data_IF_470090953911
#
_entry.id   IF_470090953911
#
_cell.length_a   1.000
_cell.length_b   1.000
_cell.length_c   1.000
_cell.angle_alpha   90.00
_cell.angle_beta   90.00
_cell.angle_gamma   90.00
#
_symmetry.space_group_name_H-M   'P 1'
#
loop_
_entity.id
_entity.type
_entity.pdbx_description
1 polymer ?
#
# COMPACT_ATOMS: atom_id res chain seq x y z
N UNK A 1 38.24 64.99 -36.44
CA UNK A 1 37.12 63.60 -35.75
C UNK A 1 36.67 62.70 -37.07
N UNK A 2 36.75 61.36 -36.56
CA UNK A 2 36.45 60.31 -37.54
C UNK A 2 35.21 59.86 -37.72
N UNK A 3 34.47 60.46 -38.41
CA UNK A 3 33.14 60.23 -38.73
C UNK A 3 32.74 58.71 -39.46
N UNK A 4 32.07 57.57 -38.00
CA UNK A 4 31.93 56.12 -38.42
C UNK A 4 30.70 56.28 -39.52
N UNK A 5 30.91 55.41 -40.31
CA UNK A 5 30.55 55.22 -41.46
C UNK A 5 29.03 54.57 -40.64
N UNK A 6 27.97 54.90 -41.76
CA UNK A 6 26.05 54.11 -41.22
C UNK A 6 26.68 52.44 -41.17
N UNK A 7 27.35 51.97 -42.20
CA UNK A 7 27.39 50.82 -42.40
C UNK A 7 28.08 50.00 -40.90
N UNK A 8 29.07 50.90 -40.34
CA UNK A 8 29.19 50.33 -38.88
C UNK A 8 28.39 50.80 -37.89
N UNK A 9 27.28 51.20 -37.54
CA UNK A 9 26.93 52.00 -36.63
C UNK A 9 25.14 50.42 -37.06
N UNK A 10 25.08 50.07 -38.34
CA UNK A 10 24.32 48.86 -38.75
C UNK A 10 24.59 47.43 -38.41
N UNK A 11 25.98 47.20 -38.22
CA UNK A 11 26.82 45.90 -37.94
C UNK A 11 26.62 46.02 -36.43
N UNK A 12 26.68 46.54 -35.58
CA UNK A 12 27.33 46.88 -34.20
C UNK A 12 25.52 46.73 -33.77
N UNK A 13 24.62 47.25 -34.02
CA UNK A 13 23.30 47.03 -33.80
C UNK A 13 22.57 45.23 -34.38
N UNK A 14 22.81 44.94 -35.20
CA UNK A 14 22.95 43.86 -35.72
C UNK A 14 23.64 42.75 -34.60
N UNK A 15 24.44 43.03 -34.27
CA UNK A 15 25.27 42.20 -33.05
C UNK A 15 25.02 41.92 -31.87
N UNK A 16 24.56 43.39 -31.61
CA UNK A 16 23.56 43.38 -30.26
C UNK A 16 22.07 42.41 -30.11
N UNK A 17 21.84 42.97 -31.45
CA UNK A 17 20.28 42.07 -30.87
C UNK A 17 20.64 40.43 -31.15
N UNK A 18 21.22 39.63 -31.81
CA UNK A 18 21.98 38.46 -32.14
C UNK A 18 22.25 38.29 -30.74
N UNK A 19 22.98 38.99 -29.83
CA UNK A 19 23.50 38.57 -28.62
C UNK A 19 22.38 38.20 -27.51
N UNK A 20 21.40 39.39 -27.74
CA UNK A 20 19.53 39.19 -26.67
C UNK A 20 19.63 37.96 -26.98
N UNK A 21 18.63 37.33 -28.31
CA UNK A 21 18.20 36.60 -28.71
C UNK A 21 18.91 34.76 -28.16
N UNK A 22 20.39 34.91 -27.68
CA UNK A 22 21.20 33.79 -27.47
C UNK A 22 20.54 33.79 -25.70
N UNK A 23 20.02 35.08 -25.38
CA UNK A 23 20.09 34.99 -23.61
C UNK A 23 18.99 34.62 -22.99
N UNK A 24 17.51 34.77 -23.81
CA UNK A 24 16.20 34.23 -23.85
C UNK A 24 16.05 33.21 -23.88
N UNK A 25 16.99 31.69 -24.12
CA UNK A 25 16.23 30.10 -24.22
C UNK A 25 17.12 29.88 -22.55
N UNK A 26 17.98 30.58 -21.61
CA UNK A 26 18.52 30.15 -20.23
C UNK A 26 17.46 30.30 -19.32
N UNK A 27 16.35 30.72 -19.39
CA UNK A 27 15.16 31.56 -18.41
C UNK A 27 14.31 30.56 -18.58
N UNK A 28 13.85 29.58 -19.10
CA UNK A 28 12.77 28.60 -19.66
C UNK A 28 13.44 27.32 -18.34
N UNK A 29 14.38 26.81 -18.05
CA UNK A 29 14.54 25.98 -17.30
C UNK A 29 13.58 25.57 -16.02
N UNK A 30 12.36 25.05 -16.70
CA UNK A 30 11.55 24.20 -15.57
C UNK A 30 12.50 23.88 -14.23
N UNK A 31 13.03 24.22 -13.14
CA UNK A 31 13.45 23.70 -11.98
C UNK A 31 12.95 21.75 -12.17
N UNK A 32 13.78 21.36 -12.08
CA UNK A 32 13.47 19.86 -11.92
C UNK A 32 12.39 19.48 -11.04
N UNK A 33 11.46 18.59 -11.42
CA UNK A 33 10.00 18.34 -10.65
C UNK A 33 10.86 18.13 -8.90
N UNK A 34 10.36 17.90 -7.79
CA UNK A 34 11.08 17.64 -6.34
C UNK A 34 11.22 16.16 -6.78
N UNK A 35 12.30 15.18 -5.90
CA UNK A 35 11.49 14.12 -6.31
C UNK A 35 10.66 13.35 -5.28
N UNK A 36 10.40 12.46 -5.85
CA UNK A 36 9.31 11.36 -5.34
C UNK A 36 9.68 11.44 -3.48
N UNK A 37 9.04 11.26 -2.17
CA UNK A 37 8.75 11.04 -1.07
C UNK A 37 8.03 9.55 -1.42
N UNK A 38 8.74 8.36 -0.29
CA UNK A 38 8.63 7.10 -0.86
C UNK A 38 7.89 6.96 0.96
N UNK A 39 7.10 5.71 0.90
CA UNK A 39 5.99 5.67 1.70
C UNK A 39 6.23 4.11 1.77
N UNK A 40 6.02 3.44 3.15
CA UNK A 40 5.92 2.01 3.46
C UNK A 40 4.41 2.00 4.33
N UNK A 41 4.27 0.36 4.17
CA UNK A 41 3.10 -0.15 4.88
C UNK A 41 4.16 -0.80 6.02
N UNK A 42 3.72 -0.57 7.24
CA UNK A 42 4.50 -1.35 8.31
C UNK A 42 3.55 -2.25 9.22
N UNK A 43 3.95 -3.23 9.88
CA UNK A 43 2.97 -3.79 10.75
C UNK A 43 3.86 -2.50 12.16
N UNK A 44 2.56 -2.17 12.60
CA UNK A 44 2.24 -1.79 13.71
C UNK A 44 3.91 -1.58 14.33
N UNK A 45 4.52 -0.38 14.76
CA UNK A 45 6.12 -0.79 15.95
C UNK A 45 4.80 -0.55 16.95
N UNK A 46 3.96 -0.95 17.44
CA UNK A 46 3.23 -1.12 18.68
C UNK A 46 4.26 -0.73 20.05
N UNK A 47 3.70 0.21 20.53
CA UNK A 47 3.60 0.17 22.14
C UNK A 47 2.33 -0.80 22.60
N UNK A 48 2.36 -2.11 21.81
CA UNK A 48 1.54 -3.58 22.29
C UNK A 48 2.31 -3.49 23.41
N UNK A 49 1.58 -3.66 24.59
CA UNK A 49 2.40 -4.43 25.91
C UNK A 49 2.87 -5.70 25.30
N UNK A 50 4.13 -6.51 25.23
CA UNK A 50 4.22 -7.42 24.40
C UNK A 50 3.21 -8.50 24.93
N UNK A 51 2.15 -8.91 24.80
CA UNK A 51 1.92 -9.68 24.46
C UNK A 51 2.17 -10.83 24.25
N UNK A 52 3.14 -11.79 25.15
CA UNK A 52 3.54 -12.98 25.12
C UNK A 52 3.04 -13.39 24.26
N UNK A 53 3.86 -13.68 22.78
CA UNK A 53 2.87 -14.37 21.68
C UNK A 53 1.99 -15.70 22.70
N UNK A 54 0.94 -15.90 22.14
CA UNK A 54 -0.09 -16.95 22.96
C UNK A 54 0.84 -18.36 22.89
N UNK A 55 1.64 -18.70 23.68
CA UNK A 55 2.18 -20.18 23.49
C UNK A 55 1.45 -21.33 23.57
N UNK A 56 0.68 -21.39 22.31
CA UNK A 56 -0.10 -22.57 22.28
C UNK A 56 0.37 -23.72 22.86
N UNK A 57 0.02 -24.49 23.33
CA UNK A 57 0.54 -25.53 23.89
C UNK A 57 1.34 -27.14 22.92
N UNK A 58 2.03 -27.31 22.62
CA UNK A 58 2.59 -28.23 21.81
C UNK A 58 1.75 -28.94 21.09
N UNK A 59 1.06 -29.70 22.42
CA UNK A 59 0.10 -30.68 21.75
C UNK A 59 -1.00 -30.17 20.24
N UNK A 60 -1.17 -29.20 21.48
CA UNK A 60 -2.25 -28.09 20.11
C UNK A 60 -2.10 -27.69 19.02
N UNK A 61 -0.91 -27.30 18.81
CA UNK A 61 -0.13 -27.13 17.67
C UNK A 61 0.23 -28.12 16.18
N UNK A 62 0.56 -29.30 17.05
CA UNK A 62 0.63 -30.55 16.65
C UNK A 62 -0.62 -31.24 15.07
N UNK A 63 -1.47 -31.00 16.04
CA UNK A 63 -2.88 -31.00 14.93
C UNK A 63 -3.36 -29.93 14.23
N UNK A 64 -3.04 -28.42 14.29
CA UNK A 64 -3.29 -27.35 13.86
C UNK A 64 -2.61 -27.08 12.39
N UNK A 65 -3.64 -27.40 11.90
CA UNK A 65 -3.51 -26.83 9.97
C UNK A 65 -2.18 -26.27 9.49
N UNK A 66 -1.22 -26.33 8.70
CA UNK A 66 -0.97 -25.33 8.07
C UNK A 66 -1.47 -24.53 6.88
N UNK A 67 -1.43 -23.06 6.89
CA UNK A 67 -2.02 -22.43 6.20
C UNK A 67 -1.02 -21.68 5.26
N UNK A 68 -1.22 -22.14 3.74
CA UNK A 68 -0.56 -21.34 2.52
C UNK A 68 -0.95 -19.47 2.59
N UNK A 69 -0.25 -18.61 2.47
CA UNK A 69 -0.95 -17.23 2.29
C UNK A 69 -0.43 -17.08 1.09
N UNK A 70 -1.43 -17.05 -0.16
CA UNK A 70 -1.15 -16.54 -1.51
C UNK A 70 -0.67 -15.13 -1.73
N UNK A 71 -0.01 -14.31 -2.55
CA UNK A 71 0.33 -12.63 -2.13
C UNK A 71 -0.71 -12.49 -2.59
N UNK A 72 -1.39 -11.46 -2.22
CA UNK A 72 -2.19 -10.44 -2.59
C UNK A 72 -2.20 -10.01 -3.95
N UNK A 73 -3.80 -9.97 -4.24
CA UNK A 73 -3.98 -9.14 -5.38
C UNK A 73 -4.41 -7.54 -5.32
N UNK A 74 -4.27 -6.57 -6.01
CA UNK A 74 -5.24 -5.57 -5.83
C UNK A 74 -6.11 -5.73 -6.91
N UNK A 75 -7.30 -5.02 -6.77
CA UNK A 75 -8.22 -4.15 -7.82
C UNK A 75 -7.96 -3.30 -8.42
N UNK A 76 -7.95 -3.78 -10.29
CA UNK A 76 -7.62 -2.42 -11.56
C UNK A 76 -7.83 -0.51 -10.16
N UNK A 77 -6.51 0.06 -10.72
CA UNK A 77 -6.48 1.30 -9.81
C UNK A 77 -5.48 1.49 -8.21
N UNK A 78 -5.47 0.01 -7.90
CA UNK A 78 -5.21 -0.12 -6.53
C UNK A 78 -3.72 -0.73 -7.20
N UNK A 79 -3.43 -1.51 -8.40
CA UNK A 79 -2.41 -2.34 -8.35
C UNK A 79 -1.47 -1.55 -8.77
N UNK A 80 -0.69 -0.52 -8.43
CA UNK A 80 0.97 0.11 -8.52
C UNK A 80 1.32 0.65 -7.13
N UNK A 81 2.04 1.88 -7.43
CA UNK A 81 3.04 2.30 -6.12
C UNK A 81 2.22 3.83 -5.88
N UNK A 82 1.12 4.19 -6.82
CA UNK A 82 0.67 5.70 -6.27
C UNK A 82 0.05 5.71 -4.80
N UNK A 83 -0.28 6.37 -4.54
CA UNK A 83 -1.04 6.43 -3.37
C UNK A 83 -1.90 7.50 -3.56
N UNK A 84 -3.00 6.82 -3.52
CA UNK A 84 -4.43 6.83 -4.26
C UNK A 84 -5.27 8.13 -3.49
N UNK A 85 -5.89 8.32 -3.97
CA UNK A 85 -6.96 9.58 -3.04
C UNK A 85 -8.57 10.05 -4.14
N UNK A 86 -9.58 10.35 -3.78
CA UNK A 86 -10.70 10.97 -3.93
C UNK A 86 -10.98 12.15 -3.56
N UNK A 87 -11.36 12.94 -4.17
CA UNK A 87 -11.80 14.27 -4.23
C UNK A 87 -13.62 14.86 -4.41
N UNK A 88 -13.82 14.44 -5.66
CA UNK A 88 -15.00 13.60 -6.16
C UNK A 88 -15.56 12.60 -6.15
N UNK A 89 -16.76 12.05 -6.45
CA UNK A 89 -17.33 10.75 -6.24
C UNK A 89 -16.58 10.36 -7.98
N UNK A 90 -16.52 8.94 -8.12
CA UNK A 90 -16.23 8.32 -9.00
C UNK A 90 -15.01 8.85 -9.62
N UNK A 91 -13.75 10.00 -9.06
CA UNK A 91 -12.61 10.35 -9.75
C UNK A 91 -11.57 9.69 -8.61
N UNK A 92 -10.95 8.54 -9.08
CA UNK A 92 -9.92 8.83 -8.87
C UNK A 92 -8.33 9.19 -8.88
N UNK A 93 -7.19 9.88 -8.16
CA UNK A 93 -6.77 10.35 -8.49
C UNK A 93 -5.06 9.95 -7.70
N UNK A 94 -3.98 10.57 -7.95
CA UNK A 94 -2.98 9.97 -6.89
C UNK A 94 -1.93 11.43 -6.85
N UNK A 95 -1.37 11.20 -5.48
CA UNK A 95 -0.64 12.35 -5.46
C UNK A 95 0.72 12.33 -6.01
N UNK A 96 0.91 13.47 -6.80
CA UNK A 96 2.10 12.92 -7.73
C UNK A 96 3.60 13.06 -7.51
N UNK A 97 3.86 13.48 -5.76
CA UNK A 97 5.60 13.56 -5.95
C UNK A 97 5.01 12.95 -4.07
N UNK A 98 4.24 11.67 -4.24
CA UNK A 98 4.19 10.63 -2.68
C UNK A 98 3.83 9.48 -3.17
N UNK A 99 4.88 8.43 -2.90
CA UNK A 99 4.03 7.06 -3.69
C UNK A 99 4.60 6.04 -2.73
N UNK A 100 4.27 4.61 -2.61
CA UNK A 100 4.61 3.95 -1.94
C UNK A 100 5.68 2.75 -2.59
N UNK A 101 6.45 2.74 -1.96
CA UNK A 101 8.09 2.21 -1.77
C UNK A 101 7.47 0.73 -3.04
N UNK A 102 6.85 0.30 -2.34
CA UNK A 102 6.17 -1.05 -3.74
C UNK A 102 4.65 -1.06 -3.59
N UNK A 103 4.28 -1.52 -4.38
CA UNK A 103 2.64 -1.42 -5.12
C UNK A 103 1.71 -2.03 -3.42
N UNK A 104 0.67 -1.26 -2.77
CA UNK A 104 0.34 -2.54 -1.52
C UNK A 104 0.28 -3.57 -1.18
N UNK A 105 -0.21 -4.16 -2.35
CA UNK A 105 -0.61 -5.73 -2.29
C UNK A 105 0.92 -6.73 -1.94
N UNK A 106 2.36 -6.05 -2.62
CA UNK A 106 3.42 -6.27 -2.20
C UNK A 106 3.65 -6.09 -0.83
N UNK A 107 3.93 -4.63 0.14
CA UNK A 107 4.27 -4.60 1.06
C UNK A 107 3.04 -5.59 2.72
N UNK A 108 1.56 -5.95 1.80
CA UNK A 108 0.71 -6.69 2.54
C UNK A 108 0.95 -7.65 2.64
N UNK A 109 1.73 -8.49 2.09
CA UNK A 109 1.92 -10.07 2.14
C UNK A 109 2.48 -10.32 3.59
N UNK A 110 3.87 -10.04 3.71
CA UNK A 110 4.41 -9.95 4.74
C UNK A 110 3.63 -9.46 6.75
N UNK A 111 3.05 -8.92 6.16
CA UNK A 111 2.10 -8.17 7.12
C UNK A 111 1.02 -9.35 7.34
N UNK A 112 0.14 -9.95 6.67
CA UNK A 112 -0.42 -10.62 6.98
C UNK A 112 -0.57 -12.05 7.67
N UNK A 113 1.16 -12.30 6.72
CA UNK A 113 1.79 -13.54 7.78
C UNK A 113 2.10 -13.81 8.89
N UNK A 114 2.79 -12.47 9.24
CA UNK A 114 2.99 -12.15 11.13
C UNK A 114 1.63 -11.82 11.39
N UNK A 115 0.58 -11.43 11.09
CA UNK A 115 -1.08 -11.21 11.98
C UNK A 115 -1.02 -12.19 12.13
N UNK A 116 -1.20 -13.42 11.26
CA UNK A 116 -2.29 -14.84 11.39
C UNK A 116 -1.12 -15.46 12.10
N UNK A 117 -0.10 -15.59 12.05
CA UNK A 117 0.62 -16.15 12.67
C UNK A 117 0.85 -15.96 14.56
N UNK A 118 0.95 -14.88 14.82
CA UNK A 118 0.22 -14.50 15.95
C UNK A 118 -1.02 -14.87 16.76
N UNK A 119 -1.51 -15.37 16.17
CA UNK A 119 -2.55 -16.38 16.45
C UNK A 119 -2.54 -17.05 17.42
N UNK A 120 -1.13 -17.98 16.73
CA UNK A 120 -1.34 -19.18 17.09
C UNK A 120 -2.25 -20.57 16.72
N UNK A 121 -3.29 -20.20 16.07
CA UNK A 121 -4.30 -21.14 15.70
C UNK A 121 -3.76 -21.98 14.91
N UNK A 122 -2.37 -22.02 14.17
CA UNK A 122 -1.98 -22.74 12.83
C UNK A 122 -0.51 -23.56 13.27
N UNK A 123 -0.28 -24.15 12.73
CA UNK A 123 1.12 -25.15 12.90
C UNK A 123 2.05 -24.39 12.18
N UNK A 124 1.74 -24.06 11.18
CA UNK A 124 2.57 -22.98 10.56
C UNK A 124 1.85 -22.56 9.67
N UNK A 125 2.19 -20.50 9.37
CA UNK A 125 1.88 -20.01 8.21
C UNK A 125 2.95 -19.52 6.73
N UNK A 126 2.93 -19.94 5.56
CA UNK A 126 3.84 -19.67 4.84
C UNK A 126 3.17 -18.82 3.94
N UNK A 127 3.77 -18.22 3.50
CA UNK A 127 4.08 -17.24 2.32
C UNK A 127 4.36 -18.15 0.50
N UNK A 128 3.40 -18.09 0.17
CA UNK A 128 3.47 -18.61 -1.11
C UNK A 128 4.48 -17.95 -2.13
N UNK A 129 5.10 -18.15 -3.36
CA UNK A 129 5.13 -19.70 -3.34
C UNK A 129 6.46 -20.67 -2.40
N UNK A 130 6.38 -21.56 -2.01
CA UNK A 130 6.71 -22.44 -0.66
C UNK A 130 6.62 -24.25 -1.41
N UNK A 131 7.56 -25.10 -0.49
CA UNK A 131 7.44 -26.03 -0.59
C UNK A 131 6.73 -26.62 0.37
N UNK A 132 6.17 -26.29 1.42
CA UNK A 132 5.62 -26.96 2.17
C UNK A 132 4.10 -27.01 1.55
N UNK A 133 3.55 -28.36 2.50
CA UNK A 133 2.26 -28.67 1.87
C UNK A 133 1.49 -28.05 2.91
N UNK A 134 0.12 -27.41 2.10
CA UNK A 134 -0.63 -27.02 3.21
C UNK A 134 -1.79 -27.57 3.21
N UNK A 135 -2.59 -27.66 4.48
CA UNK A 135 -3.80 -27.95 4.87
C UNK A 135 -5.29 -26.71 4.45
N UNK A 136 -4.73 -25.57 4.38
CA UNK A 136 -5.59 -24.34 4.45
C UNK A 136 -4.40 -23.36 3.16
N UNK A 137 -5.59 -22.68 2.43
CA UNK A 137 -4.93 -21.56 1.77
C UNK A 137 -5.83 -20.67 1.91
N UNK A 138 -4.69 -19.27 2.09
CA UNK A 138 -5.70 -17.63 2.14
C UNK A 138 -5.47 -17.11 1.03
N UNK A 139 -6.49 -16.62 0.33
CA UNK A 139 -6.66 -16.13 -0.69
C UNK A 139 -7.21 -14.30 -0.40
N UNK A 140 -6.31 -13.20 -0.83
CA UNK A 140 -6.65 -12.28 -0.81
C UNK A 140 -6.57 -11.27 -1.92
N UNK A 141 -7.34 -9.89 -1.62
CA UNK A 141 -7.76 -9.11 -2.75
C UNK A 141 -7.61 -7.30 -2.01
N UNK A 142 -7.15 -6.63 -2.09
CA UNK A 142 -7.66 -5.28 -1.69
C UNK A 142 -8.35 -4.63 -2.90
N UNK A 143 -9.36 -4.60 -2.19
CA UNK A 143 -10.94 -3.91 -3.17
C UNK A 143 -10.11 -2.22 -3.16
N UNK A 144 -9.74 -1.51 -2.38
CA UNK A 144 -9.65 -0.09 -2.05
C UNK A 144 -8.46 -0.44 -1.01
N UNK A 145 -8.00 0.89 -1.62
CA UNK A 145 -6.59 1.57 -0.44
C UNK A 145 -6.45 3.07 -0.93
N UNK A 146 -7.54 4.30 -0.54
CA UNK A 146 -7.29 5.64 -0.69
C UNK A 146 -8.08 6.36 0.22
N UNK A 147 -7.28 7.70 0.46
CA UNK A 147 -7.64 8.74 1.20
C UNK A 147 -8.94 9.45 -0.11
N UNK A 148 -9.27 9.73 1.18
CA UNK A 148 -11.48 10.39 0.69
C UNK A 148 -11.13 11.87 1.34
N UNK A 149 -11.42 12.68 0.73
CA UNK A 149 -11.32 14.18 0.88
C UNK A 149 -12.86 14.67 0.97
N UNK A 150 -13.70 13.89 0.47
CA UNK A 150 -14.93 14.19 0.30
C UNK A 150 -15.59 15.10 1.48
N UNK A 151 -15.41 14.70 2.71
CA UNK A 151 -15.52 15.74 3.99
C UNK A 151 -14.46 15.83 4.92
N UNK A 152 -14.18 16.64 5.37
CA UNK A 152 -12.91 16.97 6.69
C UNK A 152 -13.80 16.51 8.10
N UNK A 153 -12.86 15.74 8.77
CA UNK A 153 -11.39 15.51 8.32
C UNK A 153 -11.59 14.29 7.28
N UNK A 154 -10.28 14.36 6.03
CA UNK A 154 -9.97 13.54 5.32
C UNK A 154 -9.97 11.91 5.73
N UNK A 155 -10.35 10.88 5.40
CA UNK A 155 -10.21 9.90 6.20
C UNK A 155 -9.51 8.69 4.96
N UNK A 156 -8.68 7.91 5.35
CA UNK A 156 -8.27 6.22 4.35
C UNK A 156 -9.34 5.63 4.84
N UNK A 157 -10.00 4.64 3.49
CA UNK A 157 -10.13 3.97 3.86
C UNK A 157 -9.23 2.55 3.08
N UNK A 158 -9.74 1.47 3.90
CA UNK A 158 -9.20 -0.39 3.32
C UNK A 158 -9.61 -0.93 3.18
N UNK A 159 -10.25 -1.47 2.64
CA UNK A 159 -11.40 -2.61 2.19
C UNK A 159 -10.29 -3.98 1.63
N UNK A 160 -10.29 -5.15 1.73
CA UNK A 160 -10.20 -6.28 1.25
C UNK A 160 -10.67 -7.46 1.80
N UNK A 161 -10.59 -8.41 0.59
CA UNK A 161 -11.48 -9.27 0.41
C UNK A 161 -10.29 -11.03 0.73
N UNK A 162 -11.11 -11.84 1.26
CA UNK A 162 -10.09 -12.82 1.80
C UNK A 162 -11.33 -14.11 2.05
N UNK A 163 -10.91 -15.07 1.34
CA UNK A 163 -11.27 -16.24 1.13
C UNK A 163 -10.54 -17.32 1.73
N UNK A 164 -11.09 -17.83 2.22
CA UNK A 164 -9.83 -19.19 2.63
C UNK A 164 -10.67 -20.50 2.50
N UNK A 165 -9.98 -21.10 2.14
CA UNK A 165 -9.62 -22.58 0.56
C UNK A 165 -9.12 -23.63 1.33
N UNK A 166 -9.82 -24.74 1.68
CA UNK A 166 -9.29 -25.87 1.62
C UNK A 166 -8.11 -26.34 0.65
N UNK A 167 -6.87 -26.90 0.90
CA UNK A 167 -6.25 -26.90 -0.18
C UNK A 167 -6.28 -28.03 -1.18
N UNK A 168 -6.60 -29.05 0.07
CA UNK A 168 -6.63 -30.58 -1.08
C UNK A 168 -7.99 -30.38 -2.15
N UNK A 169 -9.02 -29.84 -1.64
CA UNK A 169 -10.57 -30.13 -1.95
C UNK A 169 -10.92 -29.12 -3.31
N UNK A 170 -10.12 -27.54 -2.80
CA UNK A 170 -10.14 -26.63 -3.56
C UNK A 170 -11.45 -26.32 -2.55
N UNK A 171 -12.44 -26.37 -2.11
CA UNK A 171 -13.74 -25.74 -1.27
C UNK A 171 -13.45 -24.41 -0.36
N UNK A 172 -14.39 -23.99 -1.05
CA UNK A 172 -14.05 -22.47 0.31
C UNK A 172 -15.18 -22.68 1.13
N UNK A 173 -14.25 -22.42 2.24
CA UNK A 173 -14.58 -22.85 3.51
C UNK A 173 -15.14 -21.54 4.03
N UNK A 174 -14.34 -20.17 4.10
CA UNK A 174 -15.08 -19.43 4.47
C UNK A 174 -14.66 -18.32 3.31
N UNK A 175 -15.52 -17.04 3.42
CA UNK A 175 -15.26 -15.64 3.06
C UNK A 175 -15.41 -14.44 3.41
N UNK A 176 -14.82 -13.39 3.51
CA UNK A 176 -15.34 -12.28 3.84
C UNK A 176 -14.64 -10.76 3.81
N UNK A 177 -15.29 -9.89 3.66
CA UNK A 177 -14.70 -8.47 3.26
C UNK A 177 -14.60 -7.54 4.67
N UNK A 178 -13.45 -7.49 4.59
CA UNK A 178 -13.32 -6.17 5.98
C UNK A 178 -12.71 -4.95 5.18
N UNK A 179 -13.53 -3.82 6.13
CA UNK A 179 -13.23 -2.77 5.44
C UNK A 179 -12.69 -1.78 7.11
N UNK A 180 -11.50 -1.01 7.72
CA UNK A 180 -11.67 0.08 8.11
C UNK A 180 -11.62 1.27 7.57
N UNK A 181 -12.22 2.35 8.32
CA UNK A 181 -11.82 3.72 7.63
C UNK A 181 -11.63 4.85 8.86
N UNK A 182 -10.25 5.04 8.78
CA UNK A 182 -9.48 5.77 9.66
C UNK A 182 -9.33 7.44 9.45
N UNK A 183 -10.19 8.64 10.15
CA UNK A 183 -9.33 10.15 9.54
C UNK A 183 -8.23 10.15 9.93
N UNK A 184 -7.51 11.08 9.21
CA UNK A 184 -6.44 11.38 9.20
C UNK A 184 -6.09 12.49 9.65
N UNK A 185 -4.81 13.03 10.38
CA UNK A 185 -4.96 14.47 11.53
C UNK A 185 -4.81 15.30 10.47
N UNK A 186 -4.40 15.35 9.60
CA UNK A 186 -4.36 16.35 8.68
C UNK A 186 -4.39 16.89 7.10
N UNK A 187 -4.94 17.46 6.44
CA UNK A 187 -5.07 16.97 4.77
C UNK A 187 -3.88 17.03 3.75
N UNK A 188 -3.23 15.81 4.30
CA UNK A 188 -2.15 16.04 3.45
C UNK A 188 -1.96 14.47 3.58
N UNK A 189 -0.41 14.01 2.35
CA UNK A 189 -0.41 12.74 1.93
C UNK A 189 0.27 12.05 3.22
N UNK A 190 0.83 12.40 4.29
CA UNK A 190 1.81 11.86 4.79
C UNK A 190 0.53 11.60 6.56
N UNK A 191 -0.27 12.65 6.60
CA UNK A 191 -1.16 11.65 7.55
C UNK A 191 -1.97 11.03 6.97
N UNK A 192 -2.49 10.85 5.59
CA UNK A 192 -2.99 9.86 4.91
C UNK A 192 -2.41 8.53 5.30
N UNK A 193 -1.12 8.79 4.99
CA UNK A 193 -0.02 7.41 4.77
C UNK A 193 -0.09 6.96 6.52
N UNK A 194 -0.18 7.95 7.76
CA UNK A 194 -0.22 7.16 8.60
C UNK A 194 -1.80 6.79 8.99
N UNK A 195 -2.78 7.25 8.75
CA UNK A 195 -4.17 6.55 8.44
C UNK A 195 -4.37 5.10 7.87
N UNK A 196 -3.33 5.42 6.87
CA UNK A 196 -3.37 3.99 5.95
C UNK A 196 -2.94 2.90 6.99
N UNK A 197 -1.87 2.74 6.92
CA UNK A 197 -1.15 2.08 8.04
C UNK A 197 -2.14 1.86 9.67
N UNK A 198 -2.59 2.26 10.27
CA UNK A 198 -3.88 2.03 11.31
C UNK A 198 -4.73 1.37 10.41
N UNK A 199 -5.43 2.10 9.49
CA UNK A 199 -6.76 1.22 8.44
C UNK A 199 -6.04 -0.15 8.02
N UNK A 200 -5.27 -0.65 7.55
CA UNK A 200 -4.12 -2.44 7.61
C UNK A 200 -4.31 -2.79 8.93
N UNK A 201 -3.79 -1.75 9.90
CA UNK A 201 -3.60 -2.99 11.30
C UNK A 201 -4.93 -3.24 11.71
N UNK A 202 -5.95 -2.51 11.79
CA UNK A 202 -6.78 -2.87 12.42
C UNK A 202 -7.96 -3.93 11.51
N UNK A 203 -7.64 -4.18 9.89
CA UNK A 203 -8.13 -4.96 9.01
C UNK A 203 -7.39 -6.12 9.17
N UNK A 204 -6.06 -6.11 9.24
CA UNK A 204 -5.54 -7.34 9.59
C UNK A 204 -5.62 -8.44 10.99
N UNK A 205 -5.57 -7.64 11.87
CA UNK A 205 -6.07 -7.63 13.25
C UNK A 205 -7.85 -8.54 13.21
N UNK A 206 -8.75 -8.05 12.33
CA UNK A 206 -10.06 -8.71 12.26
C UNK A 206 -9.93 -10.02 11.07
N UNK A 207 -8.92 -9.90 10.43
CA UNK A 207 -8.74 -11.21 9.48
C UNK A 207 -8.14 -11.91 10.10
N UNK A 208 -6.71 -12.09 10.84
CA UNK A 208 -6.29 -13.02 11.48
C UNK A 208 -7.40 -13.66 12.52
N UNK A 209 -8.16 -13.04 13.20
CA UNK A 209 -9.47 -13.84 14.03
C UNK A 209 -10.30 -14.23 13.21
N UNK A 210 -10.61 -13.77 12.04
CA UNK A 210 -11.34 -14.81 11.14
C UNK A 210 -10.68 -16.26 10.57
N UNK A 211 -9.38 -15.63 10.87
CA UNK A 211 -8.53 -16.86 10.32
C UNK A 211 -8.64 -18.11 11.39
N UNK A 212 -8.33 -17.63 12.27
CA UNK A 212 -8.10 -18.66 13.15
C UNK A 212 -9.45 -19.29 13.69
N UNK A 213 -10.75 -18.14 13.43
CA UNK A 213 -11.99 -18.85 13.64
C UNK A 213 -12.32 -20.04 12.69
N UNK A 214 -11.81 -20.09 11.51
CA UNK A 214 -12.36 -20.84 10.57
C UNK A 214 -11.46 -22.13 10.52
N UNK A 215 -10.59 -22.05 10.97
CA UNK A 215 -9.25 -23.02 11.70
C UNK A 215 -10.05 -23.99 12.40
N UNK A 216 -10.39 -23.26 14.05
CA UNK A 216 -11.06 -24.29 14.40
C UNK A 216 -12.50 -25.07 14.34
N UNK A 217 -13.00 -24.05 13.36
CA UNK A 217 -14.29 -24.78 12.64
C UNK A 217 -13.73 -26.25 12.13
N UNK A 218 -12.44 -25.63 10.69
CA UNK A 218 -12.21 -26.79 10.38
C UNK A 218 -11.65 -28.10 10.85
N UNK A 219 -10.94 -28.10 12.27
CA UNK A 219 -10.52 -29.18 12.98
C UNK A 219 -11.63 -29.49 13.48
N UNK A 220 -12.67 -29.30 13.78
CA UNK A 220 -13.96 -30.51 14.06
C UNK A 220 -14.30 -31.08 13.53
N UNK A 221 -14.54 -30.91 11.79
CA UNK A 221 -14.82 -31.59 10.57
C UNK A 221 -14.01 -32.70 9.99
N UNK A 222 -12.58 -32.72 10.59
CA UNK A 222 -12.09 -33.80 10.22
C UNK A 222 -12.30 -35.08 11.01
#
# INVERSE_FOLDING_TARGET
MKTMSLASWCRLLAAGVLILELGACSTLRAGAPPPPTFYSLEAARGTAPAVAPAIAPAAALATAPTLIVNPPHAAAGFDSSHIMYVREAHKLEYFAHNEWVDPPARMLAPLLVAAIDNTAAFRAVVLAPSVAAGDLRLDTEIIRLQQEFESPPSRVRFTLRAYLVEDKTRRVLAWREFEAAVPAASENPYAGVVAANRAVQSVLEDLAAFCAGAARGWRNEQ
#
